data_IF_106766401088
#
_entry.id   IF_106766401088
#
_cell.length_a   1.000
_cell.length_b   1.000
_cell.length_c   1.000
_cell.angle_alpha   90.00
_cell.angle_beta   90.00
_cell.angle_gamma   90.00
#
_symmetry.space_group_name_H-M   'P 1'
#
loop_
_entity.id
_entity.type
_entity.pdbx_description
1 polymer ?
#
# COMPACT_ATOMS: atom_id res chain seq x y z
N UNK A 1 9.15 -9.37 3.86
CA UNK A 1 10.32 -9.67 4.02
C UNK A 1 10.74 -8.14 4.45
N UNK A 2 12.20 -8.09 5.03
CA UNK A 2 12.83 -6.50 5.39
C UNK A 2 13.52 -5.97 4.31
N UNK A 3 13.88 -4.26 4.12
CA UNK A 3 13.08 -3.46 4.92
C UNK A 3 11.47 -3.68 4.13
N UNK A 4 10.99 -2.18 4.25
CA UNK A 4 9.32 -2.26 3.53
C UNK A 4 9.90 -2.10 1.92
N UNK A 5 10.69 -1.62 1.32
CA UNK A 5 10.25 -1.66 -0.08
C UNK A 5 9.81 -2.19 -0.69
N UNK A 6 10.73 -3.44 -0.57
CA UNK A 6 10.34 -4.90 -1.10
C UNK A 6 9.09 -4.96 -1.08
N UNK A 7 7.93 -5.07 -0.35
CA UNK A 7 6.70 -5.81 0.43
C UNK A 7 6.11 -4.86 -0.78
N UNK A 8 6.29 -3.45 -0.53
CA UNK A 8 5.41 -2.50 -1.58
C UNK A 8 5.22 -2.55 -2.70
N UNK A 9 6.51 -2.92 -3.50
CA UNK A 9 6.65 -3.35 -4.78
C UNK A 9 5.95 -4.81 -5.34
N UNK A 10 6.00 -5.24 -4.51
CA UNK A 10 5.14 -6.82 -4.60
C UNK A 10 3.58 -6.94 -4.67
N UNK A 11 3.39 -6.14 -3.29
CA UNK A 11 1.86 -5.74 -3.43
C UNK A 11 0.89 -4.83 -4.94
N UNK A 12 1.64 -4.30 -5.33
CA UNK A 12 1.27 -3.88 -7.29
C UNK A 12 2.14 -4.43 -8.23
N UNK A 13 3.41 -5.28 -8.09
CA UNK A 13 4.03 -5.35 -8.49
C UNK A 13 4.23 -6.88 -9.12
N UNK A 14 3.68 -7.77 -8.15
CA UNK A 14 4.32 -8.73 -8.17
C UNK A 14 5.25 -9.69 -7.89
N UNK A 15 6.41 -8.42 -8.12
CA UNK A 15 7.93 -9.08 -7.80
C UNK A 15 8.32 -8.23 -6.52
N UNK A 16 9.67 -8.37 -6.16
CA UNK A 16 10.69 -7.20 -5.47
C UNK A 16 11.50 -6.74 -6.90
N UNK A 17 11.63 -7.02 -7.76
CA UNK A 17 12.01 -6.81 -8.47
C UNK A 17 13.82 -6.64 -8.27
N UNK A 18 14.36 -7.49 -7.34
CA UNK A 18 15.59 -7.57 -6.92
C UNK A 18 16.16 -6.59 -5.74
N UNK A 19 15.18 -5.41 -5.50
CA UNK A 19 15.57 -4.64 -4.59
C UNK A 19 15.24 -5.45 -3.26
N UNK A 20 16.07 -4.74 -2.22
CA UNK A 20 16.14 -5.51 -0.88
C UNK A 20 16.55 -4.33 -0.08
N UNK A 21 16.54 -3.15 -0.15
CA UNK A 21 17.27 -1.65 0.56
C UNK A 21 15.78 -1.20 1.13
N UNK A 22 15.40 0.00 1.32
CA UNK A 22 14.66 1.28 1.04
C UNK A 22 14.88 2.03 0.59
N UNK A 23 16.18 2.20 -0.96
CA UNK A 23 16.95 3.10 -1.51
C UNK A 23 15.48 4.01 -2.41
N UNK A 24 15.58 5.37 -2.06
CA UNK A 24 14.42 6.24 -3.10
C UNK A 24 13.85 5.85 -3.92
N UNK A 25 13.06 6.13 -4.63
CA UNK A 25 12.82 6.05 -6.41
C UNK A 25 14.12 7.12 -7.07
N UNK A 26 14.50 6.46 -8.18
CA UNK A 26 15.11 7.57 -9.05
C UNK A 26 14.98 8.63 -9.38
N UNK A 27 13.69 8.84 -9.83
CA UNK A 27 12.72 9.94 -10.36
C UNK A 27 12.33 11.21 -8.97
N UNK A 28 12.82 10.84 -7.40
CA UNK A 28 12.92 11.70 -6.77
C UNK A 28 13.45 13.20 -6.89
N UNK A 29 12.41 14.41 -6.47
CA UNK A 29 12.45 15.51 -6.78
C UNK A 29 14.21 15.76 -5.97
N UNK A 30 14.70 15.38 -4.89
CA UNK A 30 15.05 16.09 -3.97
C UNK A 30 16.29 15.10 -3.78
N UNK A 31 16.69 13.94 -5.00
CA UNK A 31 17.28 13.22 -4.76
C UNK A 31 19.01 13.77 -4.88
N UNK A 32 20.12 13.41 -4.09
CA UNK A 32 21.33 13.64 -3.95
C UNK A 32 22.07 13.08 -5.18
N UNK A 33 22.80 13.58 -5.58
CA UNK A 33 23.76 13.03 -7.47
C UNK A 33 24.53 11.78 -6.37
N UNK A 34 24.38 11.86 -5.62
CA UNK A 34 25.66 10.39 -4.95
C UNK A 34 24.64 9.45 -4.38
N UNK A 35 23.82 9.29 -3.88
CA UNK A 35 22.74 8.39 -3.56
C UNK A 35 22.23 7.04 -4.12
N UNK A 36 22.26 6.25 -4.39
CA UNK A 36 22.09 5.10 -4.69
C UNK A 36 19.90 5.20 -5.00
N UNK A 37 19.83 4.58 -6.01
CA UNK A 37 18.01 4.84 -6.36
C UNK A 37 17.36 3.65 -6.70
N UNK A 38 16.51 3.30 -6.88
CA UNK A 38 15.59 1.88 -7.58
C UNK A 38 14.52 2.62 -8.44
N UNK A 39 14.17 1.86 -9.71
CA UNK A 39 13.35 2.29 -10.26
C UNK A 39 13.01 0.85 -11.40
N UNK A 40 11.84 0.73 -11.38
CA UNK A 40 11.25 -0.28 -11.76
C UNK A 40 10.75 -0.05 -13.77
N UNK A 41 11.27 -0.68 -14.54
CA UNK A 41 10.91 -0.58 -15.48
C UNK A 41 9.51 -1.75 -16.34
N UNK A 42 9.18 -2.29 -14.71
CA UNK A 42 8.06 -3.40 -15.53
C UNK A 42 6.51 -3.09 -15.59
N UNK A 43 5.46 -3.78 -15.78
CA UNK A 43 4.37 -3.35 -15.97
C UNK A 43 4.11 -3.68 -14.40
N UNK A 44 3.19 -2.92 -13.69
CA UNK A 44 2.21 -2.69 -12.77
C UNK A 44 0.54 -2.98 -12.73
N UNK A 45 0.02 -3.08 -11.22
CA UNK A 45 -1.36 -3.08 -11.03
C UNK A 45 -2.22 -2.02 -11.86
N UNK A 46 -1.33 -0.93 -11.86
CA UNK A 46 -2.19 0.61 -12.93
C UNK A 46 -2.00 0.31 -14.19
N UNK A 47 -1.17 -0.33 -14.76
CA UNK A 47 -1.37 -0.37 -16.28
C UNK A 47 -2.64 -1.61 -16.20
N UNK A 48 -2.61 -2.56 -15.62
CA UNK A 48 -3.92 -3.12 -15.69
C UNK A 48 -5.07 -2.85 -15.53
N UNK A 49 -5.21 -2.25 -14.32
CA UNK A 49 -6.48 -1.49 -14.18
C UNK A 49 -6.70 -0.47 -15.11
N UNK A 50 -5.69 0.44 -15.90
CA UNK A 50 -6.26 1.00 -16.87
C UNK A 50 -6.48 0.33 -18.28
N UNK A 51 -5.77 -0.43 -18.19
CA UNK A 51 -5.95 -1.71 -19.66
C UNK A 51 -7.93 -1.93 -19.54
N UNK A 52 -8.19 -2.20 -18.52
CA UNK A 52 -9.36 -2.79 -17.99
C UNK A 52 -10.19 -1.29 -18.14
N UNK A 53 -9.95 -0.16 -18.00
CA UNK A 53 -10.94 0.75 -18.42
C UNK A 53 -10.92 1.18 -16.72
N UNK A 54 -10.73 0.74 -15.79
CA UNK A 54 -10.31 1.06 -14.22
C UNK A 54 -9.67 2.35 -14.20
N UNK A 55 -10.04 2.68 -12.95
CA UNK A 55 -9.21 3.64 -12.65
C UNK A 55 -8.54 3.78 -10.66
N UNK A 56 -7.17 4.20 -10.72
CA UNK A 56 -6.59 3.53 -9.58
C UNK A 56 -6.34 5.63 -8.68
N UNK A 57 -6.29 5.41 -7.50
CA UNK A 57 -4.99 6.65 -6.90
C UNK A 57 -4.52 6.02 -6.08
N UNK A 58 -3.51 6.72 -5.10
CA UNK A 58 -2.54 6.47 -4.24
C UNK A 58 -3.24 7.75 -3.21
N UNK A 59 -3.49 7.74 -2.04
CA UNK A 59 -3.78 8.69 -1.12
C UNK A 59 -2.70 8.36 -0.20
N UNK A 60 -1.90 8.92 -0.01
CA UNK A 60 -0.58 9.64 0.88
C UNK A 60 -0.85 10.20 1.95
N UNK A 61 -0.88 9.93 3.53
CA UNK A 61 -0.82 11.21 4.37
C UNK A 61 0.65 11.83 4.68
N UNK A 62 0.18 13.31 4.64
CA UNK A 62 1.50 14.09 4.44
C UNK A 62 2.21 13.94 3.02
N UNK A 63 1.78 13.59 2.22
CA UNK A 63 2.53 14.31 0.47
C UNK A 63 2.08 15.31 0.47
N UNK A 64 3.19 16.05 0.11
CA UNK A 64 3.20 17.70 -0.32
C UNK A 64 1.84 18.22 -0.82
N UNK A 65 1.78 17.26 -2.31
CA UNK A 65 0.85 17.65 -3.13
C UNK A 65 0.77 16.27 -3.79
N UNK A 66 -0.36 16.62 -4.89
CA UNK A 66 -0.30 15.41 -5.84
C UNK A 66 0.63 15.44 -7.07
N UNK A 67 1.18 14.21 -7.03
CA UNK A 67 2.52 13.97 -8.11
C UNK A 67 3.74 14.54 -7.48
N UNK A 68 3.55 14.61 -6.12
CA UNK A 68 5.03 15.40 -5.60
C UNK A 68 5.74 13.34 -5.17
N UNK A 69 7.24 13.82 -5.79
CA UNK A 69 8.05 12.69 -5.45
C UNK A 69 9.56 12.97 -4.46
N UNK A 70 8.98 13.65 -3.64
CA UNK A 70 9.66 14.02 -2.66
C UNK A 70 10.04 12.94 -1.60
N UNK A 71 11.17 12.33 -1.24
CA UNK A 71 11.98 11.35 -0.68
C UNK A 71 10.81 11.33 0.81
N UNK A 72 11.13 12.72 1.27
CA UNK A 72 10.25 12.95 2.33
C UNK A 72 9.27 14.06 2.81
N UNK A 73 8.39 13.95 3.94
CA UNK A 73 7.52 15.19 4.11
C UNK A 73 7.44 15.36 5.30
N UNK A 74 7.37 16.24 6.60
CA UNK A 74 8.53 16.95 6.12
C UNK A 74 9.70 16.22 5.73
N UNK A 75 10.70 17.28 5.43
CA UNK A 75 12.18 16.90 5.36
C UNK A 75 12.83 16.32 6.61
N UNK A 76 13.64 15.12 6.58
CA UNK A 76 14.32 14.16 7.82
C UNK A 76 14.89 15.27 8.56
N UNK A 77 14.96 15.08 10.12
CA UNK A 77 14.80 13.87 10.54
C UNK A 77 13.04 14.11 11.30
N UNK A 78 12.35 15.03 10.86
CA UNK A 78 10.90 15.15 11.28
C UNK A 78 9.94 14.15 10.01
N UNK A 79 10.49 13.51 9.28
CA UNK A 79 9.75 12.92 8.52
C UNK A 79 8.39 12.42 9.09
N UNK A 80 7.30 12.24 8.10
CA UNK A 80 6.04 11.73 8.55
C UNK A 80 5.69 10.83 7.33
N UNK A 81 5.59 11.61 5.85
CA UNK A 81 5.39 10.69 5.18
C UNK A 81 6.60 10.11 4.49
N UNK A 82 7.36 9.19 3.75
CA UNK A 82 8.04 8.01 3.41
C UNK A 82 8.22 7.88 2.09
N UNK A 83 8.95 8.33 1.17
CA UNK A 83 8.67 7.67 0.06
C UNK A 83 8.79 6.01 -0.17
N UNK A 84 9.42 4.99 0.43
CA UNK A 84 9.76 3.75 0.38
C UNK A 84 7.98 3.03 0.45
N UNK A 85 7.10 3.97 0.54
CA UNK A 85 6.08 3.40 1.55
C UNK A 85 4.82 3.74 0.07
N UNK A 86 5.52 4.20 -0.76
CA UNK A 86 5.10 4.97 -2.16
C UNK A 86 5.24 4.21 -3.08
N UNK A 87 4.94 2.37 -3.67
CA UNK A 87 5.46 2.09 -4.36
C UNK A 87 5.45 2.62 -6.09
N UNK A 88 4.61 3.33 -6.56
CA UNK A 88 3.82 4.03 -7.18
C UNK A 88 4.93 4.67 -8.28
N UNK A 89 5.85 5.37 -7.14
CA UNK A 89 6.59 6.94 -7.43
C UNK A 89 8.21 5.59 -8.00
N UNK A 90 8.20 4.57 -7.98
CA UNK A 90 9.25 3.71 -8.38
C UNK A 90 9.14 3.03 -9.79
N UNK A 91 7.53 3.12 -9.90
CA UNK A 91 7.38 2.28 -11.72
C UNK A 91 8.37 3.31 -12.76
N UNK A 92 8.56 3.31 -13.71
CA UNK A 92 9.11 4.26 -14.84
C UNK A 92 8.01 4.67 -15.73
N UNK A 93 7.15 3.66 -15.83
CA UNK A 93 5.50 4.06 -16.51
C UNK A 93 4.17 4.87 -15.54
N UNK A 94 4.55 5.31 -14.31
CA UNK A 94 3.99 5.86 -13.47
C UNK A 94 4.77 7.10 -13.21
N UNK A 95 5.63 7.35 -12.70
CA UNK A 95 6.88 7.91 -12.51
C UNK A 95 7.34 9.46 -13.88
N UNK A 96 7.16 8.55 -15.06
CA UNK A 96 7.13 9.50 -16.01
C UNK A 96 5.98 10.08 -16.85
N UNK A 97 4.79 9.37 -16.28
CA UNK A 97 3.77 10.10 -17.11
C UNK A 97 2.88 11.00 -16.12
N UNK A 98 2.70 12.58 -16.88
CA UNK A 98 2.61 12.99 -15.17
C UNK A 98 0.72 12.68 -15.08
N UNK A 99 0.02 12.07 -16.60
CA UNK A 99 -1.41 12.07 -15.94
C UNK A 99 -1.66 10.83 -14.79
N UNK A 100 -0.40 9.79 -14.51
CA UNK A 100 -0.69 9.06 -13.60
C UNK A 100 0.34 9.35 -12.30
N UNK A 101 0.64 10.18 -12.43
CA UNK A 101 1.88 11.38 -11.08
C UNK A 101 0.31 11.68 -10.75
N UNK A 102 -0.55 12.95 -11.22
CA UNK A 102 -1.65 13.31 -10.51
C UNK A 102 -2.49 12.80 -9.91
N UNK A 103 -2.37 10.95 -10.19
CA UNK A 103 -3.04 10.28 -9.18
C UNK A 103 -2.43 9.41 -7.83
N UNK A 104 -1.14 10.08 -7.27
CA UNK A 104 -0.59 10.12 -6.57
C UNK A 104 -0.89 11.43 -5.61
N UNK A 105 -2.10 11.34 -4.69
CA UNK A 105 -3.13 12.38 -4.16
C UNK A 105 -2.00 12.47 -2.85
N UNK A 106 -2.06 13.67 -1.73
CA UNK A 106 -1.98 13.92 -0.47
C UNK A 106 -3.36 13.36 -0.11
N UNK A 107 -3.42 12.64 1.34
CA UNK A 107 -4.68 11.90 1.65
C UNK A 107 -5.83 13.09 2.26
N UNK A 108 -5.66 14.18 2.10
CA UNK A 108 -6.61 15.00 1.91
C UNK A 108 -7.77 14.87 0.78
N UNK A 109 -7.13 14.81 -0.28
CA UNK A 109 -7.72 14.47 -1.58
C UNK A 109 -8.96 13.62 -1.61
N UNK A 110 -8.81 12.42 -0.65
CA UNK A 110 -9.94 11.53 -0.60
C UNK A 110 -11.11 11.83 0.22
N UNK A 111 -11.13 13.16 0.52
CA UNK A 111 -12.62 13.39 1.35
C UNK A 111 -13.81 13.91 -0.28
N UNK A 112 -13.03 14.52 -1.10
CA UNK A 112 -13.14 15.14 -2.29
C UNK A 112 -13.59 14.00 -3.11
N UNK A 113 -12.45 13.41 -3.40
CA UNK A 113 -13.27 11.86 -4.20
C UNK A 113 -14.33 11.17 -3.78
N UNK A 114 -14.16 10.88 -2.41
CA UNK A 114 -15.09 9.91 -2.01
C UNK A 114 -16.57 10.96 -2.07
N UNK A 115 -16.76 12.40 -2.35
CA UNK A 115 -17.75 13.12 -2.13
C UNK A 115 -18.23 13.09 -4.40
N UNK A 116 -17.23 12.38 -4.72
CA UNK A 116 -17.55 12.88 -6.13
C UNK A 116 -17.91 11.43 -6.84
N UNK A 117 -16.64 10.95 -7.79
CA UNK A 117 -16.37 9.94 -8.24
C UNK A 117 -14.55 9.22 -7.68
N UNK A 118 -15.22 8.28 -6.64
CA UNK A 118 -13.87 7.48 -6.04
C UNK A 118 -13.39 6.75 -7.16
N UNK A 119 -12.03 6.42 -7.35
CA UNK A 119 -11.17 5.47 -8.10
C UNK A 119 -11.19 3.80 -7.55
N UNK A 120 -11.56 3.16 -8.72
CA UNK A 120 -12.05 1.36 -8.72
C UNK A 120 -11.06 0.97 -7.19
N UNK A 121 -9.54 1.11 -7.55
CA UNK A 121 -8.79 0.88 -6.57
C UNK A 121 -8.27 2.46 -5.65
N UNK A 122 -8.02 2.06 -4.43
CA UNK A 122 -7.77 3.00 -3.57
C UNK A 122 -6.35 2.48 -2.85
N UNK A 123 -4.85 3.24 -2.91
CA UNK A 123 -4.29 2.38 -2.08
C UNK A 123 -3.94 3.96 -0.88
N UNK A 124 -4.52 3.37 -0.12
CA UNK A 124 -4.36 4.74 1.36
C UNK A 124 -2.87 4.01 1.93
N UNK A 125 -2.13 5.17 2.05
CA UNK A 125 -0.85 5.24 3.17
C UNK A 125 -0.84 5.96 4.52
N UNK A 126 -0.91 5.55 5.85
CA UNK A 126 -0.81 6.51 6.19
C UNK A 126 0.69 6.77 6.67
N UNK A 127 0.95 8.34 7.51
CA UNK A 127 2.07 8.49 7.76
C UNK A 127 2.37 8.03 9.20
N UNK A 128 4.06 7.98 8.89
CA UNK A 128 4.67 7.00 10.54
C UNK A 128 4.03 7.25 11.55
N UNK A 129 2.79 7.95 12.01
CA UNK A 129 2.65 8.49 13.22
C UNK A 129 1.39 7.37 13.39
N UNK A 130 0.61 7.60 12.02
CA UNK A 130 -0.51 6.62 11.88
C UNK A 130 -0.38 5.27 11.14
N UNK A 131 1.18 4.49 10.88
CA UNK A 131 0.77 3.44 10.39
C UNK A 131 1.41 2.38 11.15
N UNK A 132 1.53 2.60 12.32
CA UNK A 132 1.80 2.08 13.90
C UNK A 132 3.83 2.06 13.74
N UNK A 133 4.58 2.56 12.61
CA UNK A 133 5.62 2.16 12.70
C UNK A 133 6.67 2.89 13.61
N UNK A 134 6.27 4.28 13.91
CA UNK A 134 6.92 5.72 14.83
C UNK A 134 7.69 6.47 13.85
N UNK A 135 7.38 7.67 14.49
CA UNK A 135 9.03 8.53 13.60
C UNK A 135 9.45 9.12 15.30
N UNK A 136 10.85 10.52 14.66
CA UNK A 136 11.14 10.61 16.04
C UNK A 136 10.30 11.43 17.02
N UNK A 137 9.17 12.26 16.19
CA UNK A 137 7.90 12.71 16.75
C UNK A 137 7.06 12.01 17.74
N UNK A 138 6.90 10.65 17.10
CA UNK A 138 5.51 9.61 17.77
C UNK A 138 5.74 8.37 17.88
N UNK A 139 7.16 8.15 19.07
CA UNK A 139 7.64 6.69 19.25
C UNK A 139 6.99 5.68 20.16
N UNK A 140 5.94 6.60 21.40
CA UNK A 140 5.26 5.66 22.43
C UNK A 140 4.33 4.49 21.52
N UNK A 141 4.29 3.22 22.17
CA UNK A 141 3.58 2.16 20.78
C UNK A 141 2.56 2.54 21.77
N UNK A 142 2.02 2.44 22.89
CA UNK A 142 0.71 2.75 23.12
C UNK A 142 -0.36 3.92 22.49
N UNK A 143 0.31 4.93 22.20
CA UNK A 143 0.05 5.82 21.55
C UNK A 143 -0.32 5.92 19.99
N UNK A 144 1.04 5.18 19.51
CA UNK A 144 0.91 4.39 17.95
C UNK A 144 -0.44 3.75 17.96
N UNK A 145 -0.12 2.61 18.36
CA UNK A 145 -1.58 1.91 18.63
C UNK A 145 -3.09 2.54 18.37
N UNK A 146 -3.07 3.61 19.25
CA UNK A 146 -4.37 4.33 19.76
C UNK A 146 -4.35 5.38 18.42
N UNK A 147 -3.65 6.09 17.76
CA UNK A 147 -3.21 6.95 16.50
C UNK A 147 -3.57 6.00 15.44
N UNK A 148 -3.24 5.13 15.14
CA UNK A 148 -3.40 3.98 13.69
C UNK A 148 -5.04 3.52 13.90
N UNK A 149 -5.36 3.31 15.37
CA UNK A 149 -7.51 2.57 15.10
C UNK A 149 -8.15 3.74 15.30
N UNK A 150 -7.88 5.03 15.64
CA UNK A 150 -8.06 6.41 15.42
C UNK A 150 -8.24 6.51 13.63
N UNK A 151 -7.06 6.48 13.01
CA UNK A 151 -7.31 6.57 11.50
C UNK A 151 -7.69 5.48 10.72
N UNK A 152 -7.71 4.80 11.23
CA UNK A 152 -8.61 3.42 10.57
C UNK A 152 -10.11 3.42 10.66
N UNK A 153 -10.77 3.84 12.00
CA UNK A 153 -11.65 4.39 12.26
C UNK A 153 -12.18 5.44 11.48
N UNK A 154 -11.60 6.51 11.47
CA UNK A 154 -12.02 7.97 10.65
C UNK A 154 -12.39 7.78 8.74
N UNK A 155 -10.65 6.57 8.63
CA UNK A 155 -11.09 6.56 7.30
C UNK A 155 -11.94 5.31 6.68
N UNK A 156 -11.92 4.58 7.26
CA UNK A 156 -13.29 3.00 6.80
C UNK A 156 -14.76 3.96 7.25
N UNK A 157 -14.61 4.52 7.83
CA UNK A 157 -15.85 4.98 8.07
C UNK A 157 -16.27 6.15 7.48
N UNK A 158 -15.29 7.20 6.48
CA UNK A 158 -15.46 7.97 5.56
C UNK A 158 -16.06 7.33 4.28
N UNK A 159 -15.46 6.22 4.35
CA UNK A 159 -15.32 5.26 3.04
C UNK A 159 -16.81 4.77 2.72
N UNK A 160 -17.20 3.88 3.84
CA UNK A 160 -18.32 3.29 4.32
C UNK A 160 -19.63 4.19 4.41
N UNK A 161 -19.30 5.54 4.47
CA UNK A 161 -20.24 6.37 4.68
C UNK A 161 -20.79 6.88 2.86
N UNK A 162 -19.81 7.22 2.04
CA UNK A 162 -19.73 7.34 1.12
C UNK A 162 -20.86 6.63 -0.42
N UNK A 163 -20.96 7.47 -1.15
CA UNK A 163 -22.15 6.88 -2.15
C UNK A 163 -21.11 5.91 -3.12
N UNK A 164 -19.71 6.28 -3.23
CA UNK A 164 -19.29 4.87 -3.41
C UNK A 164 -18.83 3.42 -3.11
N UNK A 165 -19.17 3.42 -1.74
CA UNK A 165 -19.21 2.03 -0.98
C UNK A 165 -20.50 1.46 -1.44
N UNK A 166 -20.17 0.17 -2.09
CA UNK A 166 -21.52 -0.91 -2.47
C UNK A 166 -21.26 -2.04 -2.06
N UNK A 167 -21.90 -2.52 -2.52
CA UNK A 167 -22.46 -3.87 -1.77
C UNK A 167 -20.56 -5.08 -2.39
N UNK A 168 -20.57 -4.90 -3.41
CA UNK A 168 -19.29 -5.56 -4.43
C UNK A 168 -17.98 -4.65 -3.60
N UNK A 169 -18.22 -3.30 -2.71
CA UNK A 169 -16.78 -2.97 -2.37
C UNK A 169 -16.05 -3.68 -1.10
N UNK A 170 -14.22 -3.72 -0.74
CA UNK A 170 -14.12 -4.04 -0.08
C UNK A 170 -13.11 -3.16 0.67
N UNK A 171 -12.75 -3.13 1.67
CA UNK A 171 -11.56 -2.57 2.08
C UNK A 171 -10.38 -3.77 2.53
N UNK A 172 -9.19 -3.89 2.47
CA UNK A 172 -8.24 -4.49 2.97
C UNK A 172 -6.91 -3.40 3.94
N UNK A 173 -7.00 -4.22 5.01
CA UNK A 173 -5.89 -3.52 5.85
C UNK A 173 -5.00 -4.84 6.17
N UNK A 174 -3.68 -4.53 5.67
CA UNK A 174 -2.70 -5.14 5.94
C UNK A 174 -1.50 -4.22 6.40
N UNK A 175 -0.21 -4.96 6.54
CA UNK A 175 0.86 -4.10 7.31
C UNK A 175 2.09 -4.62 6.01
N UNK A 176 3.18 -4.00 5.42
CA UNK A 176 4.20 -4.48 4.75
C UNK A 176 4.74 -5.58 5.15
N UNK A 177 5.21 -5.14 6.49
CA UNK A 177 6.46 -5.68 7.35
C UNK A 177 6.17 -6.27 8.54
N UNK A 178 6.18 -7.15 9.17
CA UNK A 178 5.94 -7.53 11.03
C UNK A 178 7.64 -6.87 11.51
N UNK A 179 6.98 -6.18 12.62
CA UNK A 179 8.55 -5.80 13.93
C UNK A 179 9.08 -6.71 14.08
N UNK A 180 9.91 -7.55 14.20
CA UNK A 180 11.26 -7.57 15.06
C UNK A 180 11.86 -7.51 16.11
N UNK A 181 11.38 -7.75 17.39
CA UNK A 181 11.79 -6.91 18.69
C UNK A 181 13.21 -7.51 18.41
N UNK A 182 13.60 -8.85 18.58
CA UNK A 182 14.81 -9.82 18.80
C UNK A 182 15.50 -10.49 18.53
N UNK A 183 15.44 -10.01 16.66
CA UNK A 183 16.66 -10.75 15.98
C UNK A 183 17.03 -9.30 15.21
N UNK A 184 18.66 -9.17 15.53
CA UNK A 184 19.88 -8.26 14.28
C UNK A 184 18.63 -8.78 13.47
N UNK A 185 18.44 -7.66 12.54
CA UNK A 185 18.13 -7.84 11.04
C UNK A 185 19.29 -7.52 10.05
N UNK A 186 19.24 -9.23 9.87
CA UNK A 186 20.01 -9.26 8.15
C UNK A 186 19.51 -9.30 7.06
N UNK A 187 19.37 -8.45 6.69
CA UNK A 187 19.12 -8.19 4.99
C UNK A 187 19.19 -9.89 4.74
N UNK A 188 17.68 -10.43 4.57
CA UNK A 188 17.06 -11.37 3.80
C UNK A 188 17.12 -12.53 4.99
N UNK A 189 17.54 -12.59 5.79
CA UNK A 189 16.89 -13.40 7.00
C UNK A 189 15.90 -13.13 7.76
N UNK A 190 15.00 -13.63 7.32
CA UNK A 190 13.54 -13.85 8.09
C UNK A 190 13.14 -15.75 7.94
N UNK A 191 12.49 -16.11 9.33
CA UNK A 191 11.28 -17.19 9.40
C UNK A 191 10.29 -16.58 9.47
N UNK A 192 9.95 -17.50 8.87
CA UNK A 192 8.13 -17.18 7.97
C UNK A 192 7.84 -16.81 9.53
N UNK A 193 7.52 -17.17 10.45
CA UNK A 193 6.89 -16.81 12.41
C UNK A 193 7.99 -15.25 12.46
N UNK A 194 8.76 -14.62 12.16
CA UNK A 194 9.00 -13.37 12.36
C UNK A 194 8.41 -12.23 11.02
N UNK A 195 7.61 -12.73 10.54
CA UNK A 195 7.28 -11.01 9.64
C UNK A 195 6.04 -11.54 9.15
N UNK A 196 5.40 -12.47 10.28
CA UNK A 196 3.57 -12.45 10.25
C UNK A 196 3.49 -10.98 10.34
N UNK A 197 2.27 -10.62 9.40
CA UNK A 197 1.47 -9.65 9.60
C UNK A 197 0.08 -9.88 9.67
N UNK A 198 -1.00 -8.74 10.51
CA UNK A 198 -2.20 -8.89 10.31
C UNK A 198 -2.89 -9.01 8.87
N UNK A 199 -4.14 -9.15 8.46
CA UNK A 199 -4.53 -8.92 7.34
C UNK A 199 -6.16 -8.53 7.91
N UNK A 200 -6.96 -7.93 7.34
CA UNK A 200 -8.43 -7.81 7.91
C UNK A 200 -8.75 -7.65 6.75
N UNK A 201 -9.95 -8.11 6.12
CA UNK A 201 -10.62 -7.56 4.85
C UNK A 201 -12.03 -7.02 5.62
N UNK A 202 -12.89 -5.74 4.80
CA UNK A 202 -14.00 -5.44 6.00
C UNK A 202 -14.91 -5.40 4.23
N UNK A 203 -15.84 -5.82 4.52
CA UNK A 203 -17.05 -5.67 3.60
C UNK A 203 -18.54 -6.21 4.20
N UNK A 204 -19.41 -5.67 3.26
CA UNK A 204 -21.14 -5.48 3.92
C UNK A 204 -21.28 -6.90 3.76
N UNK A 205 -20.61 -7.90 3.26
CA UNK A 205 -21.11 -9.42 2.51
C UNK A 205 -20.49 -10.44 3.61
N UNK A 206 -21.36 -11.39 3.56
CA UNK A 206 -20.81 -12.30 4.54
C UNK A 206 -20.85 -11.87 6.10
N UNK A 207 -20.07 -13.06 6.95
CA UNK A 207 -19.73 -12.81 8.16
C UNK A 207 -18.45 -13.35 8.77
N UNK A 208 -18.38 -13.47 9.96
CA UNK A 208 -17.06 -13.43 10.50
C UNK A 208 -15.87 -14.85 9.48
N UNK A 209 -14.66 -14.47 9.20
CA UNK A 209 -14.72 -15.60 8.48
C UNK A 209 -12.72 -15.84 9.30
N UNK A 210 -12.49 -16.14 9.05
CA UNK A 210 -10.53 -17.09 9.20
C UNK A 210 -10.19 -17.12 7.86
N UNK A 211 -9.03 -16.32 7.35
CA UNK A 211 -8.38 -17.68 6.83
C UNK A 211 -6.43 -18.09 7.32
N UNK A 212 -6.43 -19.71 7.68
CA UNK A 212 -5.07 -19.53 8.41
C UNK A 212 -4.23 -19.95 7.16
N UNK A 213 -4.47 -20.00 5.78
CA UNK A 213 -3.63 -20.66 5.06
C UNK A 213 -2.34 -19.78 4.74
N UNK A 214 -1.35 -19.60 4.36
CA UNK A 214 0.29 -18.77 4.61
C UNK A 214 0.16 -17.96 3.42
N UNK A 215 -0.47 -16.99 3.54
CA UNK A 215 -0.56 -16.03 2.50
C UNK A 215 0.70 -15.02 2.17
N UNK A 216 1.01 -14.07 1.06
CA UNK A 216 1.57 -13.55 1.24
C UNK A 216 1.32 -11.87 0.25
N UNK A 217 2.30 -11.33 0.28
CA UNK A 217 1.59 -10.13 -0.55
C UNK A 217 1.45 -10.23 -2.11
N UNK A 218 2.45 -11.10 -2.47
CA UNK A 218 2.00 -11.70 -4.14
C UNK A 218 0.04 -12.47 -3.83
N UNK A 219 -0.02 -13.28 -2.53
CA UNK A 219 -1.50 -13.58 -2.56
C UNK A 219 -2.62 -12.63 -2.64
N UNK A 220 -2.18 -10.85 -2.02
CA UNK A 220 -3.06 -9.89 -1.88
C UNK A 220 -3.16 -9.30 -3.04
N UNK A 221 -2.13 -9.22 -4.17
CA UNK A 221 -2.13 -8.85 -5.11
C UNK A 221 -2.66 -9.77 -6.13
N UNK A 222 -2.80 -11.06 -6.37
CA UNK A 222 -3.47 -12.05 -6.68
C UNK A 222 -5.31 -11.91 -6.74
N UNK A 223 -5.50 -11.29 -5.13
CA UNK A 223 -6.75 -11.24 -4.94
C UNK A 223 -7.15 -9.77 -5.48
N UNK A 224 -6.59 -9.07 -5.52
CA UNK A 224 -6.77 -7.39 -6.11
C UNK A 224 -7.42 -7.71 -7.61
N UNK A 225 -6.31 -8.61 -8.69
CA UNK A 225 -6.61 -9.03 -9.87
C UNK A 225 -7.30 -9.79 -10.23
N UNK A 226 -7.86 -11.02 -9.46
CA UNK A 226 -9.19 -12.25 -8.96
C UNK A 226 -10.54 -10.88 -9.18
N UNK A 227 -10.44 -9.80 -8.24
CA UNK A 227 -11.48 -9.08 -7.90
C UNK A 227 -11.94 -8.23 -8.89
N UNK A 228 -10.98 -8.08 -10.04
CA UNK A 228 -11.09 -7.18 -11.51
C UNK A 228 -10.88 -7.32 -12.44
N UNK A 229 -11.32 -9.26 -12.25
CA UNK A 229 -10.99 -9.59 -13.31
C UNK A 229 -9.83 -9.76 -14.50
N UNK A 230 -8.82 -9.02 -13.78
CA UNK A 230 -7.17 -9.16 -14.20
C UNK A 230 -6.59 -10.30 -14.67
N UNK A 231 -5.51 -10.04 -15.53
CA UNK A 231 -4.80 -11.26 -15.73
C UNK A 231 -3.42 -11.18 -14.24
N UNK A 232 -2.90 -12.30 -13.74
CA UNK A 232 -2.07 -11.92 -12.37
C UNK A 232 -1.26 -12.15 -13.43
N UNK A 233 -0.18 -11.34 -12.30
CA UNK A 233 1.48 -10.54 -12.47
C UNK A 233 2.23 -11.34 -11.44
N UNK A 234 3.58 -11.73 -12.73
CA UNK A 234 4.79 -12.64 -12.15
C UNK A 234 4.28 -13.76 -11.30
N UNK A 235 4.73 -13.56 -9.40
CA UNK A 235 4.55 -14.75 -8.76
C UNK A 235 2.99 -14.48 -8.32
N UNK A 236 2.20 -13.64 -8.95
CA UNK A 236 0.83 -13.34 -8.21
C UNK A 236 0.28 -14.27 -8.96
N UNK A 237 0.78 -14.93 -10.12
CA UNK A 237 -0.19 -16.26 -10.84
C UNK A 237 -0.08 -17.10 -10.17
N UNK A 238 0.66 -17.38 -9.38
CA UNK A 238 1.26 -18.89 -8.30
C UNK A 238 0.55 -18.38 -6.95
N UNK A 239 0.24 -17.58 -6.93
CA UNK A 239 -0.37 -17.44 -5.07
C UNK A 239 -1.32 -17.64 -5.00
N UNK A 240 -1.85 -18.44 -3.84
CA UNK A 240 -2.86 -18.63 -3.43
C UNK A 240 -4.01 -17.27 -2.50
N UNK A 241 -4.75 -17.18 -3.40
CA UNK A 241 -5.67 -15.69 -2.63
C UNK A 241 -6.67 -15.64 -1.54
N UNK A 242 -6.96 -14.00 -1.01
CA UNK A 242 -7.87 -14.54 0.22
C UNK A 242 -9.17 -14.62 -0.32
N UNK A 243 -10.12 -14.98 -1.47
CA UNK A 243 -11.29 -14.81 -1.86
C UNK A 243 -12.44 -15.44 -0.87
N UNK A 244 -11.63 -16.54 -0.52
CA UNK A 244 -12.53 -16.90 0.77
C UNK A 244 -13.24 -16.10 1.81
N UNK A 245 -12.63 -15.25 1.97
CA UNK A 245 -12.73 -13.72 2.55
C UNK A 245 -14.38 -13.06 2.61
N UNK A 246 -14.38 -13.51 0.92
CA UNK A 246 -15.41 -12.01 0.34
C UNK A 246 -15.98 -13.06 -0.67
N UNK A 247 -16.33 -14.45 -0.31
CA UNK A 247 -17.02 -15.42 -1.79
C UNK A 247 -17.99 -15.45 -0.36
N UNK A 248 -18.90 -14.98 -0.10
CA UNK A 248 -19.93 -14.93 0.86
C UNK A 248 -21.42 -14.15 0.51
N UNK A 249 -22.28 -15.30 0.84
CA UNK A 249 -23.59 -14.63 0.68
C UNK A 249 -23.88 -13.36 1.13
N UNK A 250 -24.16 -12.39 0.86
CA UNK A 250 -24.86 -11.46 1.12
C UNK A 250 -26.11 -11.54 2.46
N UNK A 251 -26.43 -11.51 3.48
CA UNK A 251 -27.76 -11.64 4.25
C UNK A 251 -28.66 -10.51 4.54
#
# INVERSE_FOLDING_TARGET
THPSLPNYLAMIGGDTFGVKDDAPSCFASDLSLSQSCHHVEGESLVDQLEDAGLTFALYAETLPAAGDLTLASPPAPAALYAQKHNPFAYFDRIAKNPARLEKLKPLEALTADLSGEAPNLAFIVPNQCHDGHGSLTCKDPVRLARDFDDFLKQTIGAIRASRNWTRDSAIVVTFDEGESRDTPKSPGSHTEDDNRVATIAVTDCGGPAVNDAPLNHYSLLATIEDGFHLRRLRKASGAPTLMNLFDRPCR
#
